data_IF_638368339125
#
_entry.id   IF_638368339125
#
_cell.length_a   1.000
_cell.length_b   1.000
_cell.length_c   1.000
_cell.angle_alpha   90.00
_cell.angle_beta   90.00
_cell.angle_gamma   90.00
#
_symmetry.space_group_name_H-M   'P 1'
#
loop_
_entity.id
_entity.type
_entity.pdbx_description
1 polymer ?
#
# COMPACT_ATOMS: atom_id res chain seq x y z
N UNK A 1 29.29 17.17 -14.15
CA UNK A 1 27.77 17.56 -14.04
C UNK A 1 28.46 18.76 -14.81
N UNK A 2 27.10 19.63 -15.49
CA UNK A 2 27.86 20.85 -16.12
C UNK A 2 27.23 22.17 -15.23
N UNK A 3 28.18 22.74 -15.05
CA UNK A 3 27.96 23.98 -14.24
C UNK A 3 27.82 25.63 -14.90
N UNK A 4 26.96 26.55 -14.76
CA UNK A 4 27.02 27.43 -15.44
C UNK A 4 27.22 28.25 -14.27
N UNK A 5 28.21 29.27 -14.89
CA UNK A 5 28.20 30.96 -14.24
C UNK A 5 27.99 32.00 -14.74
N UNK A 6 26.96 32.50 -14.79
CA UNK A 6 26.71 34.15 -15.16
C UNK A 6 27.79 35.42 -15.00
N UNK A 7 28.66 35.26 -15.92
CA UNK A 7 29.07 36.63 -15.90
C UNK A 7 28.54 38.02 -16.52
N UNK A 8 28.81 39.44 -16.43
CA UNK A 8 28.02 40.70 -17.06
C UNK A 8 27.87 40.59 -18.54
N UNK A 9 28.74 39.70 -18.81
CA UNK A 9 28.48 39.71 -20.36
C UNK A 9 27.83 38.76 -21.26
N UNK A 10 28.39 37.26 -20.13
CA UNK A 10 28.61 36.06 -20.70
C UNK A 10 28.00 34.80 -19.99
N UNK A 11 28.06 33.77 -20.29
CA UNK A 11 27.74 32.42 -19.49
C UNK A 11 28.90 31.60 -20.17
N UNK A 12 29.76 31.48 -18.55
CA UNK A 12 30.60 30.01 -18.75
C UNK A 12 29.73 28.82 -18.41
N UNK A 13 30.72 27.85 -18.97
CA UNK A 13 29.98 26.89 -19.12
C UNK A 13 31.16 25.81 -18.48
N UNK A 14 31.54 25.37 -17.50
CA UNK A 14 32.65 24.16 -16.80
C UNK A 14 31.80 22.80 -16.77
N UNK A 15 32.56 21.77 -17.30
CA UNK A 15 32.09 20.40 -17.29
C UNK A 15 33.02 20.30 -15.42
N UNK A 16 32.54 19.84 -14.92
CA UNK A 16 33.10 19.03 -13.35
C UNK A 16 32.77 17.07 -13.72
N UNK A 17 33.81 17.03 -12.96
CA UNK A 17 34.10 15.39 -12.77
C UNK A 17 34.68 15.16 -11.51
N UNK A 18 33.20 14.23 -11.10
CA UNK A 18 32.64 13.64 -9.66
C UNK A 18 31.32 13.88 -9.07
N UNK A 19 31.15 13.30 -8.03
CA UNK A 19 29.54 13.20 -7.20
C UNK A 19 29.42 14.69 -6.83
N UNK A 20 28.17 14.97 -7.30
CA UNK A 20 27.42 16.45 -6.78
C UNK A 20 27.00 16.00 -5.44
N UNK A 21 27.22 17.11 -4.77
CA UNK A 21 27.36 17.21 -3.24
C UNK A 21 25.80 17.16 -2.63
N UNK A 22 24.76 17.71 -3.48
CA UNK A 22 23.80 17.81 -3.44
C UNK A 22 23.36 16.49 -3.49
N UNK A 23 21.73 16.59 -2.63
CA UNK A 23 20.93 15.06 -2.43
C UNK A 23 20.71 14.46 -4.02
N UNK A 24 20.99 13.02 -3.75
CA UNK A 24 20.66 12.52 -5.89
C UNK A 24 19.13 12.74 -5.74
N UNK A 25 18.80 13.23 -6.77
CA UNK A 25 17.78 13.20 -6.91
C UNK A 25 16.81 11.23 -7.96
N UNK A 26 18.20 10.76 -9.00
CA UNK A 26 17.90 9.91 -9.75
C UNK A 26 19.24 9.12 -9.45
N UNK A 27 19.64 7.81 -8.61
CA UNK A 27 20.60 7.27 -8.79
C UNK A 27 20.49 5.67 -8.35
N UNK A 28 21.59 4.97 -8.78
CA UNK A 28 21.52 3.55 -8.69
C UNK A 28 22.93 2.97 -8.07
N UNK A 29 22.22 2.24 -6.72
CA UNK A 29 23.49 1.84 -6.15
C UNK A 29 23.68 0.04 -6.58
N UNK A 30 24.57 -0.50 -7.41
CA UNK A 30 24.98 -1.67 -7.74
C UNK A 30 25.38 -2.59 -7.08
N UNK A 31 25.03 -3.39 -6.47
CA UNK A 31 25.58 -4.28 -5.23
C UNK A 31 26.31 -5.70 -6.06
N UNK A 32 27.63 -6.04 -6.35
CA UNK A 32 27.89 -7.11 -7.14
C UNK A 32 27.89 -8.39 -6.40
N UNK A 33 26.62 -8.97 -5.85
CA UNK A 33 26.28 -10.16 -5.12
C UNK A 33 25.10 -10.32 -6.37
N UNK A 34 24.69 -12.04 -6.02
CA UNK A 34 23.73 -12.60 -6.73
C UNK A 34 23.71 -12.14 -8.87
N UNK A 35 24.96 -12.35 -9.04
CA UNK A 35 24.93 -12.52 -10.21
C UNK A 35 24.71 -12.82 -11.72
N UNK A 36 24.25 -14.08 -11.32
CA UNK A 36 23.50 -15.10 -12.39
C UNK A 36 21.49 -14.51 -12.20
N UNK A 37 21.51 -13.63 -11.35
CA UNK A 37 20.00 -13.00 -10.64
C UNK A 37 19.98 -11.79 -11.60
N UNK A 38 21.28 -11.17 -11.75
CA UNK A 38 21.03 -10.11 -12.61
C UNK A 38 21.57 -8.83 -11.40
N UNK A 39 22.03 -8.67 -10.40
CA UNK A 39 22.77 -8.10 -9.55
C UNK A 39 21.39 -7.70 -8.82
N UNK A 40 22.03 -6.91 -7.20
CA UNK A 40 20.96 -6.37 -6.33
C UNK A 40 21.19 -5.03 -6.66
N UNK A 41 20.18 -3.97 -6.52
CA UNK A 41 20.42 -2.39 -7.30
C UNK A 41 19.32 -1.91 -6.40
N UNK A 42 20.09 -0.66 -5.39
CA UNK A 42 19.30 0.02 -4.19
C UNK A 42 19.09 1.14 -5.58
N UNK A 43 17.54 1.41 -6.33
CA UNK A 43 17.47 2.77 -7.26
C UNK A 43 16.64 3.52 -6.53
N UNK A 44 17.45 5.00 -6.56
CA UNK A 44 16.70 6.30 -5.67
C UNK A 44 16.36 6.82 -6.86
N UNK A 45 14.68 7.61 -7.12
CA UNK A 45 14.50 8.32 -7.84
C UNK A 45 13.12 8.90 -7.13
N UNK A 46 13.58 10.31 -6.91
CA UNK A 46 12.39 11.58 -6.14
C UNK A 46 11.57 12.64 -7.51
N UNK A 47 11.84 11.95 -8.75
CA UNK A 47 11.32 13.11 -10.05
C UNK A 47 9.74 12.33 -9.95
N UNK A 48 8.76 13.47 -9.64
CA UNK A 48 7.46 12.89 -9.64
C UNK A 48 6.79 13.19 -10.93
N UNK A 49 7.52 13.10 -11.57
CA UNK A 49 6.75 13.57 -13.32
C UNK A 49 6.44 12.12 -14.01
N UNK A 50 5.14 11.75 -13.93
CA UNK A 50 4.78 10.29 -14.67
C UNK A 50 5.60 10.04 -16.17
N UNK A 51 5.99 11.07 -16.80
CA UNK A 51 6.75 10.57 -18.18
C UNK A 51 8.11 10.23 -18.26
N UNK A 52 8.53 10.52 -17.43
CA UNK A 52 10.21 10.34 -17.15
C UNK A 52 10.50 9.25 -16.45
N UNK A 53 9.61 8.76 -15.45
CA UNK A 53 9.42 7.81 -14.43
C UNK A 53 9.93 6.41 -14.39
N UNK A 54 10.00 6.24 -15.70
CA UNK A 54 10.11 5.01 -16.40
C UNK A 54 11.28 4.57 -17.01
N UNK A 55 11.50 5.11 -18.06
CA UNK A 55 12.89 4.95 -18.87
C UNK A 55 13.58 4.29 -18.37
N UNK A 56 14.67 4.63 -17.36
CA UNK A 56 15.43 4.58 -16.99
C UNK A 56 15.87 3.23 -16.20
N UNK A 57 14.35 2.87 -15.38
CA UNK A 57 14.21 2.07 -14.63
C UNK A 57 13.68 0.60 -15.62
N UNK A 58 13.15 0.68 -16.43
CA UNK A 58 12.42 -0.18 -17.19
C UNK A 58 12.93 -0.34 -18.72
N UNK A 59 13.30 0.44 -19.64
CA UNK A 59 14.20 0.04 -20.21
C UNK A 59 15.35 0.30 -20.32
N UNK A 60 15.64 0.78 -19.58
CA UNK A 60 17.75 1.34 -19.71
C UNK A 60 18.62 -0.01 -18.46
N UNK A 61 18.20 -0.01 -17.49
CA UNK A 61 18.43 -0.68 -16.44
C UNK A 61 17.58 -2.03 -16.26
N UNK A 62 16.21 -2.20 -16.95
CA UNK A 62 15.08 -2.95 -17.12
C UNK A 62 15.13 -3.78 -15.44
N UNK A 63 15.37 -2.79 -14.00
CA UNK A 63 14.88 -3.28 -13.32
C UNK A 63 13.70 -4.34 -12.55
N UNK A 64 13.88 -5.62 -11.90
CA UNK A 64 12.76 -5.94 -11.31
C UNK A 64 12.51 -5.90 -9.84
N UNK A 65 11.46 -5.60 -9.28
CA UNK A 65 11.26 -5.84 -7.91
C UNK A 65 12.08 -7.22 -7.56
N UNK A 66 12.52 -7.20 -6.31
CA UNK A 66 12.90 -8.78 -5.68
C UNK A 66 11.46 -8.78 -5.00
N UNK A 67 10.82 -10.41 -5.33
CA UNK A 67 10.06 -11.07 -5.49
C UNK A 67 9.97 -11.94 -4.36
N UNK A 68 10.39 -10.84 -2.84
CA UNK A 68 10.57 -12.11 -1.70
C UNK A 68 9.71 -12.01 -1.07
N UNK A 69 9.30 -11.98 0.40
CA UNK A 69 8.40 -12.68 1.55
C UNK A 69 7.80 -10.47 1.64
N UNK A 70 8.89 -9.64 1.76
CA UNK A 70 8.71 -8.80 2.12
C UNK A 70 7.98 -7.98 0.83
N UNK A 71 8.15 -8.06 -0.48
CA UNK A 71 7.32 -7.53 -1.23
C UNK A 71 5.74 -8.34 -1.67
N UNK A 72 5.80 -10.02 -1.20
CA UNK A 72 4.44 -10.51 -0.77
C UNK A 72 3.87 -9.98 -0.05
N UNK A 73 3.86 -9.61 1.01
CA UNK A 73 2.86 -9.17 2.11
C UNK A 73 2.94 -7.98 1.86
N UNK A 74 3.64 -7.21 1.26
CA UNK A 74 3.35 -5.24 0.94
C UNK A 74 2.02 -5.20 0.09
N UNK A 75 2.35 -6.71 -1.36
CA UNK A 75 1.02 -6.53 -2.08
C UNK A 75 -0.08 -7.14 -1.75
N UNK A 76 -0.16 -8.32 -1.03
CA UNK A 76 -1.32 -8.61 -0.51
C UNK A 76 -1.96 -7.85 0.74
N UNK A 77 -1.15 -7.04 1.60
CA UNK A 77 -1.72 -5.86 2.60
C UNK A 77 -2.45 -4.87 1.79
N UNK A 78 -2.00 -4.62 0.73
CA UNK A 78 -2.64 -3.47 -0.43
C UNK A 78 -3.78 -3.56 -1.15
N UNK A 79 -3.65 -5.19 -1.87
CA UNK A 79 -4.79 -5.60 -2.43
C UNK A 79 -6.32 -5.84 -1.84
N UNK A 80 -5.50 -6.14 -0.62
CA UNK A 80 -6.75 -6.38 0.85
C UNK A 80 -7.65 -5.25 0.40
N UNK A 81 -6.67 -4.38 1.29
CA UNK A 81 -7.29 -3.25 1.59
C UNK A 81 -8.09 -2.30 0.61
N UNK A 82 -7.73 -2.85 -0.85
CA UNK A 82 -8.39 -2.12 -2.28
C UNK A 82 -9.46 -2.97 -2.55
N UNK A 83 -9.51 -4.38 -2.06
CA UNK A 83 -10.48 -5.12 -2.20
C UNK A 83 -11.72 -4.74 -1.29
N UNK A 84 -11.23 -4.79 0.03
CA UNK A 84 -12.04 -3.95 0.93
C UNK A 84 -12.66 -2.76 1.11
N UNK A 85 -12.34 -1.84 0.02
CA UNK A 85 -12.81 -0.12 0.63
C UNK A 85 -13.33 -0.40 -0.95
N UNK A 86 -13.09 -0.58 -1.96
CA UNK A 86 -13.28 -0.20 -3.25
C UNK A 86 -14.63 -1.21 -3.84
N UNK A 87 -13.85 -2.61 -3.91
CA UNK A 87 -14.99 -3.73 -4.71
C UNK A 87 -15.81 -4.13 -3.90
N UNK A 88 -15.50 -4.58 -2.72
CA UNK A 88 -16.52 -5.46 -1.69
C UNK A 88 -17.79 -4.86 -2.06
N UNK A 89 -17.92 -3.70 -1.29
CA UNK A 89 -19.10 -2.70 -0.81
C UNK A 89 -19.84 -2.88 -1.90
N UNK A 90 -19.48 -2.18 -3.56
CA UNK A 90 -19.89 -2.26 -4.46
C UNK A 90 -21.15 -3.79 -4.99
N UNK A 91 -20.12 -4.57 -4.87
CA UNK A 91 -20.58 -6.20 -5.50
C UNK A 91 -21.24 -6.42 -4.38
N UNK A 92 -21.38 -6.39 -2.87
CA UNK A 92 -21.48 -7.69 -2.10
C UNK A 92 -22.60 -6.37 -0.88
N UNK A 93 -22.77 -5.30 -1.15
CA UNK A 93 -23.67 -4.24 -0.40
C UNK A 93 -23.16 -3.69 0.94
N UNK A 94 -21.92 -3.97 1.07
CA UNK A 94 -21.22 -3.76 2.91
C UNK A 94 -21.33 -2.57 2.98
N UNK A 95 -21.77 -2.63 3.89
CA UNK A 95 -21.62 -0.76 4.50
C UNK A 95 -20.51 -1.00 4.99
N UNK A 96 -20.42 0.79 5.49
CA UNK A 96 -19.22 1.11 6.58
C UNK A 96 -18.85 0.51 7.53
N UNK A 97 -19.41 -0.12 8.34
CA UNK A 97 -19.02 -0.91 9.11
C UNK A 97 -18.64 -2.42 9.09
N UNK A 98 -19.01 -3.15 8.26
CA UNK A 98 -18.57 -4.50 7.48
C UNK A 98 -17.47 -3.89 7.19
N UNK A 99 -17.28 -3.00 6.44
CA UNK A 99 -15.56 -2.44 5.88
C UNK A 99 -14.93 -2.30 7.03
N UNK A 100 -15.18 -1.61 7.96
CA UNK A 100 -14.36 -1.80 8.88
C UNK A 100 -14.10 -2.52 9.93
N UNK A 101 -14.62 -3.92 10.10
CA UNK A 101 -14.49 -4.74 10.59
C UNK A 101 -13.03 -5.58 9.36
N UNK A 102 -13.85 -5.65 8.21
CA UNK A 102 -12.17 -6.66 7.19
C UNK A 102 -11.45 -5.66 7.48
N UNK A 103 -11.03 -4.64 7.37
CA UNK A 103 -10.13 -3.94 7.69
C UNK A 103 -9.01 -4.64 8.79
N UNK A 104 -9.98 -4.42 9.81
CA UNK A 104 -9.37 -4.57 11.38
C UNK A 104 -8.97 -6.01 11.12
N UNK A 105 -9.81 -6.70 11.07
CA UNK A 105 -9.55 -8.47 10.60
C UNK A 105 -8.29 -9.05 9.38
N UNK A 106 -8.10 -8.07 8.27
CA UNK A 106 -7.20 -8.48 7.99
C UNK A 106 -5.75 -8.06 8.03
N UNK A 107 -5.75 -6.78 8.76
CA UNK A 107 -4.72 -6.05 9.86
C UNK A 107 -4.20 -6.93 10.97
N UNK A 108 -5.27 -7.99 11.69
CA UNK A 108 -5.26 -8.57 12.62
C UNK A 108 -4.14 -9.65 12.28
N UNK A 109 -4.91 -10.40 10.97
CA UNK A 109 -3.95 -12.16 10.47
C UNK A 109 -2.75 -11.29 9.81
N UNK A 110 -2.31 -10.25 9.45
CA UNK A 110 -0.77 -9.91 9.18
C UNK A 110 -0.24 -9.90 10.19
N UNK A 111 -1.00 -9.53 11.33
CA UNK A 111 0.38 -9.54 13.06
C UNK A 111 0.06 -10.04 13.71
N UNK A 112 -0.53 -11.30 13.70
CA UNK A 112 -0.84 -12.68 14.45
C UNK A 112 -0.65 -13.83 14.00
N UNK A 113 -0.18 -13.82 12.32
CA UNK A 113 0.12 -14.66 11.95
C UNK A 113 1.44 -14.47 11.41
N UNK A 114 2.51 -15.80 11.69
CA UNK A 114 3.98 -15.49 10.75
C UNK A 114 3.92 -16.37 9.22
N UNK A 115 2.70 -16.81 9.14
CA UNK A 115 2.95 -17.56 7.77
C UNK A 115 1.54 -16.82 6.97
N UNK A 116 1.53 -16.32 5.82
CA UNK A 116 -0.21 -16.50 4.91
C UNK A 116 -0.15 -17.29 3.92
N UNK A 117 -1.19 -18.02 3.78
CA UNK A 117 -1.77 -18.66 3.20
C UNK A 117 -3.18 -18.14 2.49
N UNK A 118 -3.18 -17.63 1.06
CA UNK A 118 -4.16 -17.53 0.39
C UNK A 118 -5.91 -17.96 0.82
N UNK A 119 -6.29 -18.99 0.89
CA UNK A 119 -7.27 -19.92 1.25
C UNK A 119 -7.59 -19.06 2.69
N UNK A 120 -6.57 -19.86 4.25
CA UNK A 120 -6.81 -19.47 4.77
C UNK A 120 -6.99 -17.72 5.14
N UNK A 121 -6.73 -16.92 4.39
CA UNK A 121 -6.68 -16.04 5.03
C UNK A 121 -7.99 -15.49 4.32
N UNK A 122 -8.11 -15.92 3.50
CA UNK A 122 -9.79 -15.21 3.05
C UNK A 122 -11.00 -16.23 3.30
N UNK A 123 -11.02 -16.87 4.10
CA UNK A 123 -11.76 -17.85 4.68
C UNK A 123 -11.69 -16.95 6.57
N UNK A 124 -10.96 -16.18 6.91
CA UNK A 124 -10.21 -15.65 7.82
C UNK A 124 -11.48 -14.71 7.60
N UNK A 125 -11.91 -14.01 6.08
CA UNK A 125 -12.03 -12.79 6.27
C UNK A 125 -14.15 -12.57 5.62
N UNK A 126 -14.44 -13.79 5.37
CA UNK A 126 -15.53 -13.98 3.66
C UNK A 126 -15.94 -15.28 4.22
N UNK A 127 -17.00 -15.41 5.08
CA UNK A 127 -17.69 -16.36 5.43
C UNK A 127 -18.20 -16.98 4.48
N UNK A 128 -18.81 -16.57 3.26
CA UNK A 128 -19.27 -16.95 1.91
C UNK A 128 -18.14 -17.68 0.56
N UNK A 129 -18.86 -18.43 0.08
CA UNK A 129 -17.89 -18.75 -1.00
C UNK A 129 -17.62 -18.01 -2.59
N UNK A 130 -18.74 -17.42 -2.52
CA UNK A 130 -18.74 -16.39 -3.26
C UNK A 130 -17.74 -14.88 -2.95
N UNK A 131 -17.87 -14.72 -1.83
CA UNK A 131 -17.14 -13.50 -1.57
C UNK A 131 -15.91 -13.86 -1.91
N UNK A 132 -15.10 -15.31 -1.03
CA UNK A 132 -13.52 -15.88 -1.09
C UNK A 132 -13.34 -15.90 -2.94
N UNK A 133 -14.14 -16.28 -3.69
CA UNK A 133 -13.87 -16.22 -5.53
C UNK A 133 -13.85 -14.96 -5.66
N UNK A 134 -14.47 -14.04 -5.63
CA UNK A 134 -14.48 -12.60 -6.34
C UNK A 134 -12.95 -12.17 -5.42
N UNK A 135 -12.79 -12.43 -3.91
CA UNK A 135 -11.29 -12.09 -3.93
C UNK A 135 -10.10 -12.59 -4.28
N UNK A 136 -10.35 -13.83 -5.03
CA UNK A 136 -9.04 -14.61 -5.24
C UNK A 136 -9.35 -14.25 -6.83
N UNK A 137 -10.40 -14.10 -7.50
CA UNK A 137 -10.19 -13.39 -9.05
C UNK A 137 -9.91 -11.69 -8.78
N UNK A 138 -10.10 -11.29 -8.39
CA UNK A 138 -9.96 -9.86 -7.59
C UNK A 138 -7.93 -9.74 -7.45
N UNK A 139 -7.31 -10.43 -7.02
CA UNK A 139 -5.89 -11.11 -6.48
C UNK A 139 -5.59 -11.63 -8.08
N UNK A 140 -6.06 -12.38 -9.05
CA UNK A 140 -5.90 -12.69 -10.23
C UNK A 140 -5.70 -11.23 -11.16
N UNK A 141 -6.24 -10.38 -11.09
CA UNK A 141 -6.77 -9.52 -12.02
C UNK A 141 -5.89 -8.56 -11.39
N UNK A 142 -5.40 -7.95 -10.33
CA UNK A 142 -4.13 -7.20 -9.54
C UNK A 142 -2.60 -7.68 -9.72
N UNK A 143 -2.80 -8.99 -10.18
CA UNK A 143 -1.17 -9.44 -10.22
C UNK A 143 -1.05 -9.06 -11.61
N UNK A 144 -1.63 -9.57 -12.43
CA UNK A 144 -1.95 -9.22 -14.17
C UNK A 144 -1.62 -7.64 -14.34
N UNK A 145 -2.81 -6.53 -13.62
CA UNK A 145 -2.36 -5.30 -13.93
C UNK A 145 -1.28 -4.65 -13.25
N UNK A 146 -0.52 -5.07 -12.06
CA UNK A 146 0.60 -4.33 -11.91
C UNK A 146 1.52 -5.28 -12.46
N UNK A 147 1.53 -6.41 -12.79
CA UNK A 147 2.55 -7.52 -13.30
C UNK A 147 3.41 -8.08 -12.18
N UNK A 148 2.96 -8.27 -11.22
CA UNK A 148 3.31 -8.96 -9.87
C UNK A 148 2.76 -10.18 -9.99
N UNK A 149 3.71 -11.08 -9.68
CA UNK A 149 3.42 -12.37 -9.35
C UNK A 149 2.93 -12.49 -8.45
N UNK A 150 1.93 -13.16 -7.22
CA UNK A 150 2.16 -12.82 -6.32
C UNK A 150 1.90 -15.01 -5.91
N UNK A 151 2.66 -14.71 -4.76
CA UNK A 151 2.69 -16.37 -3.90
C UNK A 151 1.46 -16.85 -3.22
N UNK A 152 1.05 -18.17 -3.51
CA UNK A 152 -0.13 -18.27 -2.75
C UNK A 152 0.17 -18.52 -0.99
N UNK A 153 1.82 -19.18 -0.76
CA UNK A 153 2.29 -19.25 0.73
C UNK A 153 3.23 -18.42 0.44
N UNK A 154 3.22 -17.90 1.67
CA UNK A 154 4.91 -16.77 1.89
C UNK A 154 5.10 -16.86 3.80
N UNK A 155 6.10 -16.64 4.18
CA UNK A 155 6.36 -15.75 5.18
C UNK A 155 6.10 -14.49 5.45
N UNK A 156 5.55 -13.95 6.10
CA UNK A 156 4.64 -12.68 6.81
C UNK A 156 5.83 -11.87 6.95
N UNK A 157 5.97 -10.70 6.52
CA UNK A 157 7.19 -10.05 7.12
C UNK A 157 6.87 -8.51 7.52
N UNK A 158 7.31 -9.31 8.85
CA UNK A 158 6.69 -7.86 9.88
C UNK A 158 7.23 -6.67 9.93
N UNK A 159 8.51 -6.30 8.91
CA UNK A 159 8.77 -5.01 8.41
C UNK A 159 8.09 -4.51 7.44
N UNK A 160 7.65 -5.20 6.52
CA UNK A 160 6.56 -4.85 5.84
C UNK A 160 5.07 -4.46 6.46
N UNK A 161 4.64 -5.24 7.04
CA UNK A 161 3.58 -4.86 7.75
C UNK A 161 3.50 -3.67 8.52
N UNK A 162 4.54 -3.38 9.20
CA UNK A 162 4.73 -2.14 10.21
C UNK A 162 5.16 -0.81 9.30
N UNK A 163 5.23 -0.99 8.20
CA UNK A 163 5.22 -0.29 7.31
C UNK A 163 3.41 0.02 6.68
N UNK A 164 3.20 -0.54 6.34
CA UNK A 164 2.30 -0.90 5.22
C UNK A 164 0.65 -1.07 6.16
N UNK A 165 0.75 -1.24 7.49
CA UNK A 165 -0.24 -1.31 8.32
C UNK A 165 -1.90 -0.06 8.13
N UNK A 166 -0.88 1.07 7.85
CA UNK A 166 -1.28 2.14 7.70
C UNK A 166 -2.73 2.33 6.85
N UNK A 167 -2.85 1.49 5.96
CA UNK A 167 -3.95 0.90 4.85
C UNK A 167 -4.57 0.60 5.86
N UNK A 168 -5.09 -0.08 6.50
CA UNK A 168 -5.83 -1.20 7.29
C UNK A 168 -6.77 0.18 8.52
N UNK A 169 -5.89 1.32 9.04
CA UNK A 169 -6.66 2.09 9.62
C UNK A 169 -7.63 2.38 9.16
N UNK A 170 -9.30 2.14 10.12
CA UNK A 170 -9.85 2.83 9.70
C UNK A 170 -10.65 4.13 10.16
N UNK A 171 -10.79 4.65 9.04
CA UNK A 171 -11.46 6.49 9.46
C UNK A 171 -12.75 6.85 9.00
N UNK A 172 -13.35 7.44 9.61
CA UNK A 172 -14.74 7.52 9.80
C UNK A 172 -14.53 9.50 9.18
N UNK A 173 -14.77 9.61 8.28
CA UNK A 173 -14.52 11.29 7.81
C UNK A 173 -15.83 11.47 7.47
N UNK A 174 -16.42 12.28 7.99
CA UNK A 174 -17.40 12.85 8.77
C UNK A 174 -17.68 14.67 8.07
N UNK A 175 -18.50 14.76 6.96
CA UNK A 175 -18.50 16.01 6.60
C UNK A 175 -17.27 16.98 6.32
N UNK A 176 -15.77 16.35 6.64
CA UNK A 176 -14.80 17.11 6.66
C UNK A 176 -14.60 17.94 7.90
N UNK A 177 -15.42 17.57 9.17
CA UNK A 177 -15.53 17.90 10.55
C UNK A 177 -14.84 17.47 11.24
N UNK A 178 -14.64 16.09 10.98
CA UNK A 178 -14.32 15.04 11.91
C UNK A 178 -13.76 13.51 11.28
N UNK A 179 -12.42 13.33 11.79
CA UNK A 179 -12.01 12.20 11.68
C UNK A 179 -12.11 11.27 12.82
N UNK A 180 -12.89 10.28 13.10
CA UNK A 180 -12.67 9.02 13.72
C UNK A 180 -11.73 8.06 13.31
N UNK A 181 -10.99 7.77 14.34
CA UNK A 181 -9.67 6.56 14.03
C UNK A 181 -10.76 5.49 14.67
N UNK A 182 -11.17 4.22 14.22
CA UNK A 182 -11.23 3.37 14.44
C UNK A 182 -10.71 2.21 14.80
N UNK A 183 -9.56 1.93 16.35
CA UNK A 183 -8.73 1.12 16.57
C UNK A 183 -9.63 -0.38 16.13
N UNK A 184 -10.49 -0.95 16.23
CA UNK A 184 -11.30 -1.98 16.43
C UNK A 184 -12.58 -2.62 17.42
N UNK A 185 -13.21 -3.08 17.46
CA UNK A 185 -14.56 -2.95 18.77
C UNK A 185 -15.84 -2.63 17.76
N UNK A 186 -16.37 -2.85 16.47
CA UNK A 186 -17.29 -2.98 15.85
C UNK A 186 -18.79 -2.65 17.05
N UNK A 187 -18.70 -3.53 18.11
CA UNK A 187 -19.72 -3.80 18.81
C UNK A 187 -20.21 -2.22 19.44
N UNK A 188 -19.00 -1.34 19.87
CA UNK A 188 -19.10 -0.39 19.97
C UNK A 188 -19.49 1.29 19.37
N UNK A 189 -20.19 0.80 18.09
CA UNK A 189 -20.23 1.85 17.08
C UNK A 189 -21.77 1.63 16.60
N UNK A 190 -22.65 2.51 16.48
CA UNK A 190 -24.14 2.29 16.86
C UNK A 190 -24.30 3.15 15.17
N UNK A 191 -24.75 3.41 14.20
CA UNK A 191 -25.28 4.31 13.29
C UNK A 191 -27.11 4.50 13.13
N UNK A 192 -27.12 5.74 12.94
CA UNK A 192 -28.76 5.98 12.70
C UNK A 192 -28.87 7.38 12.16
N UNK A 193 -30.09 7.32 12.08
CA UNK A 193 -30.66 8.93 11.13
C UNK A 193 -31.15 9.75 12.71
N UNK A 194 -31.28 11.09 12.68
CA UNK A 194 -31.20 11.98 13.21
C UNK A 194 -32.75 12.57 12.20
N UNK A 195 -34.07 11.97 12.52
CA UNK A 195 -35.09 12.45 11.93
C UNK A 195 -35.32 14.04 11.93
N UNK A 196 -35.02 14.94 13.27
CA UNK A 196 -35.51 16.21 14.01
C UNK A 196 -34.37 17.07 13.08
N UNK A 197 -33.36 16.67 13.12
CA UNK A 197 -31.96 16.93 12.27
C UNK A 197 -31.76 17.31 10.76
N UNK A 198 -32.58 15.89 10.08
CA UNK A 198 -32.30 15.19 9.16
C UNK A 198 -30.66 14.80 8.90
N UNK A 199 -30.18 14.18 10.31
CA UNK A 199 -29.01 14.10 9.62
C UNK A 199 -28.54 12.74 10.26
N UNK A 200 -27.29 12.25 9.46
CA UNK A 200 -26.78 10.83 9.91
C UNK A 200 -26.02 11.13 10.75
N UNK A 201 -26.09 10.01 12.09
CA UNK A 201 -24.86 10.23 13.27
C UNK A 201 -24.31 8.69 13.28
N UNK A 202 -23.07 9.05 14.30
CA UNK A 202 -22.78 7.61 14.74
C UNK A 202 -22.61 7.86 16.24
N UNK A 203 -22.62 6.89 16.76
CA UNK A 203 -22.69 6.97 18.37
C UNK A 203 -21.85 5.92 19.17
N UNK A 204 -20.27 6.55 19.66
CA UNK A 204 -19.42 5.61 20.00
C UNK A 204 -19.63 5.32 21.84
N UNK A 205 -19.51 4.13 21.95
CA UNK A 205 -19.55 3.37 23.45
C UNK A 205 -18.74 3.30 23.90
N UNK A 206 -18.06 3.93 25.24
CA UNK A 206 -16.42 3.61 25.92
C UNK A 206 -16.94 3.16 27.52
N UNK A 207 -16.01 2.95 28.19
CA UNK A 207 -16.26 2.14 29.31
C UNK A 207 -15.07 3.34 30.37
N UNK A 208 -13.61 3.51 30.09
CA UNK A 208 -13.25 4.64 30.57
C UNK A 208 -12.18 5.43 29.53
N UNK A 209 -12.25 6.47 30.10
CA UNK A 209 -11.48 7.69 29.34
C UNK A 209 -10.29 7.33 30.59
N UNK A 210 -9.49 7.80 28.98
CA UNK A 210 -7.84 7.77 29.87
C UNK A 210 -7.22 9.42 29.52
#
# INVERSE_FOLDING_TARGET
YLKTERTAEAFALQVLEGIPTGKAEVAALIFHVDEAEGYRICALDTVSKKDERSFWKDDFLRLRPIEDNYFNTRHYISLSSEFITQKAPAKFGFDRTDTIDLLNRSGDYFKENEHFEMDDFSESLFPEETQRDAFREFRDQYAKAYAVPLEDKFDISGQAVRRDFKVFKSVLKLDKNFHIYVHGRRDLIERGFDEDKGKKYYKVYYDNEE
#
